data_IF_768219860351
#
_entry.id   IF_768219860351
#
_cell.length_a   1.000
_cell.length_b   1.000
_cell.length_c   1.000
_cell.angle_alpha   90.00
_cell.angle_beta   90.00
_cell.angle_gamma   90.00
#
_symmetry.space_group_name_H-M   'P 1'
#
loop_
_entity.id
_entity.type
_entity.pdbx_description
1 polymer ?
#
# COMPACT_ATOMS: atom_id res chain seq x y z
N UNK A 1 -1.10 31.54 22.54
CA UNK A 1 0.01 30.28 22.13
C UNK A 1 0.10 29.12 21.74
N UNK A 2 -1.11 28.57 21.37
CA UNK A 2 -1.29 27.30 21.74
C UNK A 2 -1.68 27.29 19.70
N UNK A 3 -1.48 28.09 19.16
CA UNK A 3 -1.45 28.38 17.81
C UNK A 3 0.05 28.02 16.83
N UNK A 4 1.00 28.56 18.03
CA UNK A 4 2.17 27.61 17.60
C UNK A 4 2.10 26.13 17.32
N UNK A 5 2.11 25.30 18.39
CA UNK A 5 2.21 24.34 18.66
C UNK A 5 1.51 23.18 17.65
N UNK A 6 -0.36 23.23 17.54
CA UNK A 6 -0.77 23.00 16.26
C UNK A 6 -0.21 23.31 15.10
N UNK A 7 0.21 24.10 14.42
CA UNK A 7 1.04 24.18 13.09
C UNK A 7 2.26 23.32 13.51
N UNK A 8 2.97 22.59 14.58
CA UNK A 8 4.00 21.80 14.66
C UNK A 8 3.67 20.84 14.33
N UNK A 9 2.62 19.96 15.13
CA UNK A 9 1.91 18.74 14.89
C UNK A 9 1.08 18.86 13.61
N UNK A 10 0.40 19.85 13.05
CA UNK A 10 0.13 19.47 11.53
C UNK A 10 1.54 19.34 10.86
N UNK A 11 2.34 20.02 10.61
CA UNK A 11 3.66 19.79 9.95
C UNK A 11 4.16 18.11 9.80
N UNK A 12 4.63 17.72 11.62
CA UNK A 12 4.99 16.56 11.32
C UNK A 12 3.48 15.35 11.06
N UNK A 13 2.26 15.70 11.36
CA UNK A 13 1.38 14.91 10.59
C UNK A 13 1.66 14.30 9.05
N UNK A 14 1.74 16.13 8.85
CA UNK A 14 2.26 15.92 6.83
C UNK A 14 3.25 14.95 6.62
N UNK A 15 4.32 15.47 7.44
CA UNK A 15 5.60 14.83 6.68
C UNK A 15 5.55 13.54 6.99
N UNK A 16 4.76 13.05 8.36
CA UNK A 16 4.77 11.41 8.17
C UNK A 16 4.04 10.59 7.23
N UNK A 17 2.88 11.55 7.19
CA UNK A 17 1.89 10.70 5.91
C UNK A 17 2.36 10.31 4.79
N UNK A 18 3.47 11.61 4.22
CA UNK A 18 4.35 11.69 2.61
C UNK A 18 5.01 10.35 2.68
N UNK A 19 5.85 10.29 3.86
CA UNK A 19 6.75 9.54 4.16
C UNK A 19 6.15 7.84 4.10
N UNK A 20 5.11 7.85 4.24
CA UNK A 20 4.43 6.38 4.59
C UNK A 20 4.05 6.27 3.15
N UNK A 21 3.42 7.67 2.34
CA UNK A 21 2.89 7.17 0.74
C UNK A 21 4.26 6.65 0.23
N UNK A 22 5.40 7.83 0.09
CA UNK A 22 6.33 7.23 -0.66
C UNK A 22 7.55 5.57 -0.01
N UNK A 23 7.16 5.37 1.10
CA UNK A 23 7.49 4.55 1.21
C UNK A 23 6.88 3.14 0.80
N UNK A 24 5.27 3.34 0.70
CA UNK A 24 4.72 2.02 0.09
C UNK A 24 4.89 2.32 -1.32
N UNK A 25 4.92 3.33 -1.78
CA UNK A 25 5.46 3.12 -3.49
C UNK A 25 6.80 2.74 -3.31
N UNK A 26 7.84 3.04 -3.01
CA UNK A 26 9.18 1.98 -3.03
C UNK A 26 9.48 0.51 -2.99
N UNK A 27 8.26 0.12 -1.90
CA UNK A 27 7.79 -1.45 -1.26
C UNK A 27 7.37 -1.98 -2.60
N UNK A 28 5.98 -1.06 -3.18
CA UNK A 28 5.61 -1.52 -4.41
C UNK A 28 6.63 -1.84 -5.25
N UNK A 29 7.81 -1.11 -5.74
CA UNK A 29 8.05 -0.62 -6.85
C UNK A 29 9.25 -2.21 -6.97
N UNK A 30 9.82 -2.28 -5.60
CA UNK A 30 10.93 -3.30 -5.41
C UNK A 30 10.09 -4.98 -6.05
N UNK A 31 8.96 -4.63 -5.16
CA UNK A 31 8.35 -6.27 -5.63
C UNK A 31 8.11 -6.45 -6.85
N UNK A 32 7.30 -5.49 -7.93
CA UNK A 32 7.30 -5.25 -8.89
C UNK A 32 8.17 -5.85 -10.02
N UNK A 33 9.48 -4.72 -9.78
CA UNK A 33 10.51 -5.24 -10.23
C UNK A 33 11.44 -6.61 -9.95
N UNK A 34 10.96 -7.28 -9.25
CA UNK A 34 10.81 -8.58 -8.67
C UNK A 34 12.43 -8.85 -7.75
N UNK A 35 12.84 -7.38 -7.02
CA UNK A 35 14.26 -7.18 -5.71
C UNK A 35 13.85 -7.86 -5.04
N UNK A 36 12.38 -8.07 -4.95
CA UNK A 36 12.04 -8.51 -3.12
C UNK A 36 11.05 -9.88 -3.83
N UNK A 37 10.88 -10.87 -2.83
CA UNK A 37 9.83 -11.68 -3.23
C UNK A 37 8.76 -11.18 -2.26
N UNK A 38 7.34 -11.11 -2.56
CA UNK A 38 6.55 -11.13 -1.79
C UNK A 38 6.28 -12.13 -0.70
N UNK A 39 5.72 -12.13 0.88
CA UNK A 39 5.91 -13.14 1.40
C UNK A 39 4.77 -13.78 0.98
N UNK A 40 5.59 -15.68 1.62
CA UNK A 40 4.22 -16.94 0.78
C UNK A 40 3.36 -17.23 1.66
N UNK A 41 1.76 -16.77 1.31
CA UNK A 41 0.83 -16.29 1.97
C UNK A 41 -0.06 -17.73 1.71
N UNK A 42 0.09 -18.24 0.51
CA UNK A 42 -0.93 -19.39 -0.03
C UNK A 42 0.03 -20.38 -0.40
N UNK A 43 -0.84 -21.61 -0.76
CA UNK A 43 -0.22 -22.76 -1.07
C UNK A 43 -1.27 -23.51 -1.90
N UNK A 44 -1.20 -23.22 -3.29
CA UNK A 44 -2.11 -23.49 -4.12
C UNK A 44 -1.41 -25.24 -4.48
N UNK A 45 -1.97 -26.03 -4.78
CA UNK A 45 -1.65 -27.47 -5.62
C UNK A 45 -1.44 -27.41 -6.87
N UNK A 46 -0.48 -28.37 -7.21
CA UNK A 46 -0.29 -28.15 -9.03
C UNK A 46 -1.83 -28.97 -9.52
N UNK A 47 -2.45 -28.32 -10.77
CA UNK A 47 -3.34 -28.61 -11.49
C UNK A 47 -3.10 -29.85 -12.50
N UNK A 48 -3.16 -30.75 -12.25
CA UNK A 48 -3.20 -31.87 -13.39
C UNK A 48 -4.69 -32.39 -14.52
N UNK A 49 -4.78 -32.42 -15.49
CA UNK A 49 -5.59 -32.70 -16.36
C UNK A 49 -5.18 -34.13 -17.14
N UNK A 50 -6.01 -34.75 -17.11
CA UNK A 50 -5.82 -36.19 -17.93
C UNK A 50 -6.16 -35.51 -19.49
N UNK A 51 -5.03 -35.97 -20.27
CA UNK A 51 -5.42 -35.95 -21.79
C UNK A 51 -4.45 -38.00 -22.30
N UNK A 52 -5.39 -37.84 -22.68
CA UNK A 52 -5.42 -39.61 -23.42
C UNK A 52 -4.79 -40.31 -22.53
N UNK A 53 -4.89 -40.59 -20.92
CA UNK A 53 -5.46 -41.26 -20.06
C UNK A 53 -3.57 -41.20 -19.42
N UNK A 54 -3.20 -39.89 -19.75
CA UNK A 54 -1.35 -39.87 -18.85
C UNK A 54 -2.22 -37.98 -17.87
N UNK A 55 -1.63 -37.85 -16.87
CA UNK A 55 -1.87 -36.47 -16.07
C UNK A 55 -0.75 -35.93 -16.64
N UNK A 56 -1.36 -34.87 -17.48
CA UNK A 56 -0.32 -33.43 -17.97
C UNK A 56 -0.42 -32.30 -16.86
N UNK A 57 0.49 -31.96 -16.25
CA UNK A 57 0.76 -30.87 -15.65
C UNK A 57 0.12 -29.48 -16.59
N UNK A 58 -0.55 -28.60 -16.40
CA UNK A 58 -1.15 -27.59 -17.00
C UNK A 58 -0.37 -26.32 -16.11
N UNK A 59 -0.43 -25.68 -14.65
CA UNK A 59 -0.58 -25.41 -14.04
C UNK A 59 0.25 -25.73 -12.84
N UNK A 60 0.83 -24.73 -12.10
CA UNK A 60 1.91 -25.12 -11.53
C UNK A 60 1.16 -24.14 -10.52
N UNK A 61 1.24 -24.61 -8.89
CA UNK A 61 0.76 -24.34 -8.03
C UNK A 61 1.45 -23.12 -7.14
N UNK A 62 2.45 -23.01 -7.72
CA UNK A 62 3.82 -21.69 -7.41
C UNK A 62 3.62 -20.93 -8.20
N UNK A 63 3.04 -20.57 -9.47
CA UNK A 63 2.83 -19.61 -10.18
C UNK A 63 1.61 -19.06 -9.63
N UNK A 64 0.59 -19.58 -9.58
CA UNK A 64 -0.72 -19.39 -8.27
C UNK A 64 -0.39 -18.30 -7.44
N UNK A 65 0.78 -19.23 -6.70
CA UNK A 65 0.36 -18.50 -5.00
C UNK A 65 1.27 -17.15 -5.26
N UNK A 66 2.57 -16.92 -6.46
CA UNK A 66 3.05 -15.95 -6.72
C UNK A 66 2.37 -14.77 -7.29
N UNK A 67 1.43 -15.20 -8.42
CA UNK A 67 0.13 -13.88 -8.54
C UNK A 67 -0.62 -13.73 -7.69
N UNK A 68 -0.81 -14.63 -6.45
CA UNK A 68 -1.80 -14.28 -5.34
C UNK A 68 -0.61 -13.43 -3.83
N UNK A 69 0.16 -14.04 -3.65
CA UNK A 69 1.09 -12.77 -2.85
C UNK A 69 1.37 -11.64 -3.42
N UNK A 70 1.84 -11.43 -4.76
CA UNK A 70 1.54 -10.14 -5.62
C UNK A 70 0.08 -8.79 -5.19
N UNK A 71 -0.91 -9.94 -5.45
CA UNK A 71 -2.03 -9.08 -5.27
C UNK A 71 -1.92 -8.69 -4.05
N UNK A 72 -2.10 -9.33 -3.34
CA UNK A 72 -2.36 -9.29 -1.41
C UNK A 72 -1.15 -8.28 -1.19
N UNK A 73 -0.06 -8.14 -1.71
CA UNK A 73 1.18 -7.09 -1.65
C UNK A 73 0.56 -5.98 -1.58
N UNK A 74 0.17 -6.07 -3.41
CA UNK A 74 -0.26 -4.94 -3.72
C UNK A 74 -1.85 -4.21 -2.84
N UNK A 75 -1.86 -4.74 -2.46
CA UNK A 75 -3.40 -4.11 -1.78
C UNK A 75 -3.00 -4.02 0.02
N UNK A 76 -2.47 -4.34 0.37
CA UNK A 76 -1.64 -3.81 1.27
C UNK A 76 -1.25 -2.74 1.80
N UNK A 77 0.00 -2.93 0.35
CA UNK A 77 0.87 -1.33 0.21
C UNK A 77 -0.29 -0.01 0.06
N UNK A 78 -1.47 -0.49 -1.09
CA UNK A 78 -2.37 0.23 -1.01
C UNK A 78 -3.26 0.82 -0.02
N UNK A 79 -3.59 -0.03 0.66
CA UNK A 79 -3.98 0.25 2.49
C UNK A 79 -3.27 1.44 3.05
N UNK A 80 -1.89 1.03 3.03
CA UNK A 80 -0.74 2.04 3.74
C UNK A 80 -0.68 3.15 3.32
N UNK A 81 -0.42 3.10 1.39
CA UNK A 81 -0.60 4.38 1.05
C UNK A 81 -1.88 5.36 1.11
N UNK A 82 -3.19 4.53 1.46
CA UNK A 82 -4.49 5.41 1.47
C UNK A 82 -4.31 6.23 2.91
N UNK A 83 -4.17 5.47 4.05
CA UNK A 83 -3.59 5.80 5.84
C UNK A 83 -2.20 6.84 5.57
N UNK A 84 -1.76 6.64 5.01
CA UNK A 84 -0.25 7.86 4.45
C UNK A 84 -1.25 9.56 4.03
N UNK A 85 -2.08 8.93 3.11
CA UNK A 85 -2.48 10.10 2.61
C UNK A 85 -3.90 10.63 3.56
N UNK A 86 -4.61 9.67 4.18
CA UNK A 86 -5.69 10.70 5.77
C UNK A 86 -4.62 11.00 6.35
N UNK A 87 -3.40 10.28 6.69
CA UNK A 87 -2.55 11.17 7.66
C UNK A 87 -2.46 12.44 7.15
N UNK A 88 -1.22 12.43 6.20
CA UNK A 88 -1.07 13.98 5.61
C UNK A 88 -2.47 15.18 5.53
N UNK A 89 -3.29 14.39 5.00
CA UNK A 89 -4.72 15.55 5.15
C UNK A 89 -5.02 16.33 6.37
N UNK A 90 -4.68 15.29 7.51
CA UNK A 90 -5.24 15.90 9.10
C UNK A 90 -4.03 16.92 9.35
N UNK A 91 -2.88 17.13 8.59
CA UNK A 91 -1.29 17.88 9.11
C UNK A 91 -1.77 19.12 8.32
N UNK A 92 -2.42 18.79 6.65
CA UNK A 92 -2.13 20.47 5.93
C UNK A 92 -3.77 20.89 6.84
N UNK A 93 -5.21 19.84 7.29
CA UNK A 93 -6.05 20.76 7.71
C UNK A 93 -5.29 21.33 8.98
N UNK A 94 -4.58 21.10 9.39
CA UNK A 94 -4.31 21.70 11.05
C UNK A 94 -3.36 23.24 10.36
N UNK A 95 -2.67 22.70 9.68
CA UNK A 95 -1.91 23.93 9.22
C UNK A 95 -2.80 25.05 8.61
N UNK A 96 -3.80 24.52 7.60
CA UNK A 96 -4.54 25.82 6.96
C UNK A 96 -5.25 27.01 8.04
N UNK A 97 -4.82 27.57 8.10
CA UNK A 97 -5.70 28.84 8.81
C UNK A 97 -7.31 29.27 8.50
N UNK A 98 -8.52 28.65 9.13
CA UNK A 98 -9.47 29.09 8.45
C UNK A 98 -9.76 30.48 8.72
N UNK A 99 -9.22 31.56 7.75
CA UNK A 99 -9.63 32.79 7.56
C UNK A 99 -11.40 32.64 6.88
N UNK A 100 -11.75 33.13 8.34
CA UNK A 100 -13.76 33.34 7.96
C UNK A 100 -13.99 34.68 7.82
N UNK A 101 -13.68 35.10 6.29
CA UNK A 101 -14.13 36.19 6.11
C UNK A 101 -16.18 36.42 6.50
N UNK A 102 -16.44 36.87 7.63
CA UNK A 102 -17.82 37.18 7.53
C UNK A 102 -18.02 38.29 7.26
N UNK A 103 -18.99 37.90 5.66
CA UNK A 103 -19.57 38.95 5.15
C UNK A 103 -20.87 39.74 5.97
N UNK A 104 -20.58 40.73 6.08
CA UNK A 104 -21.32 41.52 6.52
C UNK A 104 -22.74 41.56 5.68
#
# INVERSE_FOLDING_TARGET
>A
MESKYEKVIGYILLVVGVVMILISVYFMFNVFTGTTTPPRLFNFPDIYITVSGEPTLILHGEEMNKIFAMIFWYLLMFFIMMAGGRIASLGINLIREIRVEVKK
#
